data_IF_238452232603
#
_entry.id   IF_238452232603
#
_cell.length_a   1.000
_cell.length_b   1.000
_cell.length_c   1.000
_cell.angle_alpha   90.00
_cell.angle_beta   90.00
_cell.angle_gamma   90.00
#
_symmetry.space_group_name_H-M   'P 1'
#
loop_
_entity.id
_entity.type
_entity.pdbx_description
1 polymer ?
#
# COMPACT_ATOMS: atom_id res chain seq x y z
N UNK A 1 9.27 2.79 -12.14
CA UNK A 1 9.83 1.50 -11.51
C UNK A 1 11.14 1.66 -10.75
N UNK A 2 10.59 1.46 -9.71
CA UNK A 2 12.18 1.13 -8.70
C UNK A 2 12.24 -0.29 -8.31
N UNK A 3 13.83 -0.21 -8.30
CA UNK A 3 14.36 -0.99 -7.48
C UNK A 3 15.24 -1.27 -6.31
N UNK A 4 15.48 -2.01 -5.16
CA UNK A 4 16.14 -1.89 -3.82
C UNK A 4 16.39 -3.39 -4.04
N UNK A 5 17.85 -3.15 -3.53
CA UNK A 5 18.65 -4.09 -3.28
C UNK A 5 18.51 -5.09 -1.76
N UNK A 6 17.83 -5.61 -1.79
CA UNK A 6 17.24 -6.54 -0.33
C UNK A 6 18.59 -7.05 0.86
N UNK A 7 19.61 -7.55 0.02
CA UNK A 7 20.60 -7.58 1.01
C UNK A 7 21.23 -6.69 0.96
N UNK A 8 20.99 -5.11 1.08
CA UNK A 8 21.58 -4.20 1.93
C UNK A 8 20.97 -3.83 3.38
N UNK A 9 21.63 -3.35 4.46
CA UNK A 9 21.19 -3.11 5.76
C UNK A 9 20.12 -2.18 5.75
N UNK A 10 18.01 -2.55 6.53
CA UNK A 10 17.80 -1.83 6.37
C UNK A 10 17.38 -0.49 6.58
N UNK A 11 18.75 0.11 7.06
CA UNK A 11 18.66 1.50 7.60
C UNK A 11 18.89 2.40 6.14
N UNK A 12 19.86 1.59 5.65
CA UNK A 12 20.23 2.28 4.28
C UNK A 12 19.33 1.76 3.21
N UNK A 13 18.35 0.53 3.12
CA UNK A 13 17.78 0.14 1.90
C UNK A 13 17.49 1.14 0.96
N UNK A 14 16.50 1.89 1.75
CA UNK A 14 15.41 2.77 1.17
C UNK A 14 15.86 4.29 1.28
N UNK A 15 16.96 4.50 1.03
CA UNK A 15 17.58 5.53 0.61
C UNK A 15 17.56 6.10 -0.83
N UNK A 16 17.27 7.40 -0.92
CA UNK A 16 17.44 7.35 -2.02
C UNK A 16 18.49 7.18 -3.06
N UNK A 17 19.65 7.20 -2.51
CA UNK A 17 21.05 6.77 -3.08
C UNK A 17 21.19 5.33 -3.50
N UNK A 18 20.61 4.52 -2.16
CA UNK A 18 20.35 2.88 -2.61
C UNK A 18 19.03 2.71 -3.70
N UNK A 19 18.56 3.35 -4.27
CA UNK A 19 17.31 3.18 -4.75
C UNK A 19 17.57 2.90 -6.14
N UNK A 20 17.56 2.57 -6.84
CA UNK A 20 17.97 2.65 -8.53
C UNK A 20 16.41 2.34 -9.18
N UNK A 21 16.45 3.29 -10.16
CA UNK A 21 15.45 4.05 -10.99
C UNK A 21 15.38 3.37 -12.63
N UNK A 22 14.77 1.95 -12.18
CA UNK A 22 14.84 1.14 -13.63
C UNK A 22 14.34 2.08 -15.12
N UNK A 23 12.91 2.29 -14.80
CA UNK A 23 12.37 2.83 -15.60
C UNK A 23 11.04 4.00 -15.12
N UNK A 24 10.24 4.65 -16.25
CA UNK A 24 9.25 5.53 -16.17
C UNK A 24 8.65 5.48 -17.21
N UNK A 25 7.43 5.26 -17.41
CA UNK A 25 6.61 5.07 -18.40
C UNK A 25 6.30 6.32 -18.26
N UNK A 26 5.91 6.92 -19.91
CA UNK A 26 5.08 8.24 -20.60
C UNK A 26 3.91 8.19 -20.13
N UNK A 27 3.41 9.36 -19.55
CA UNK A 27 2.06 9.88 -19.37
C UNK A 27 2.04 10.58 -20.88
N UNK A 28 0.74 11.37 -20.81
CA UNK A 28 -0.36 11.51 -19.39
C UNK A 28 -0.93 10.11 -19.53
N UNK A 29 -1.00 9.31 -20.28
CA UNK A 29 -2.74 8.30 -20.16
C UNK A 29 -1.46 6.87 -19.55
N UNK A 30 -2.22 6.27 -18.75
CA UNK A 30 -1.53 5.07 -18.32
C UNK A 30 -1.50 3.90 -19.54
N UNK A 31 -0.34 3.50 -19.45
CA UNK A 31 0.10 2.45 -20.81
C UNK A 31 -0.83 1.03 -20.84
N UNK A 32 -1.11 0.54 -22.40
CA UNK A 32 -1.87 -0.34 -22.43
C UNK A 32 -0.95 -1.58 -22.38
N UNK A 33 -1.77 -2.79 -21.84
CA UNK A 33 -1.23 -3.89 -21.02
C UNK A 33 0.44 -4.23 -22.10
N UNK A 34 0.26 -4.17 -23.55
CA UNK A 34 1.03 -4.33 -24.55
C UNK A 34 2.07 -3.45 -24.71
N UNK A 35 1.92 -2.12 -24.48
CA UNK A 35 2.72 -0.88 -24.76
C UNK A 35 3.82 -1.24 -23.00
N UNK A 36 2.91 -1.69 -21.61
CA UNK A 36 3.67 -1.96 -20.91
C UNK A 36 4.70 -2.74 -21.01
N UNK A 37 4.24 -4.03 -21.60
CA UNK A 37 4.79 -5.58 -21.82
C UNK A 37 6.44 -4.79 -22.45
N UNK A 38 5.95 -4.38 -23.74
CA UNK A 38 6.99 -3.85 -24.35
C UNK A 38 8.36 -3.35 -23.51
N UNK A 39 7.75 -2.06 -22.98
CA UNK A 39 8.69 -1.44 -21.86
C UNK A 39 9.50 -2.16 -20.88
N UNK A 40 8.31 -2.91 -20.00
CA UNK A 40 9.07 -4.00 -19.43
C UNK A 40 9.97 -4.51 -20.12
N UNK A 41 9.95 -5.73 -21.18
CA UNK A 41 10.58 -6.29 -21.55
C UNK A 41 12.41 -5.91 -21.56
N UNK A 42 12.60 -4.53 -21.53
CA UNK A 42 13.60 -4.47 -21.71
C UNK A 42 14.83 -4.50 -20.11
N UNK A 43 14.14 -4.24 -19.17
CA UNK A 43 14.45 -4.78 -17.49
C UNK A 43 14.30 -6.28 -17.34
N UNK A 44 13.38 -6.92 -18.11
CA UNK A 44 13.05 -8.31 -17.54
C UNK A 44 14.41 -8.69 -18.49
N UNK A 45 15.02 -8.94 -19.91
CA UNK A 45 15.78 -9.18 -20.34
C UNK A 45 17.58 -9.13 -19.97
N UNK A 46 17.20 -7.74 -18.51
CA UNK A 46 18.65 -7.96 -17.90
C UNK A 46 18.59 -8.71 -16.83
N UNK A 47 17.74 -8.48 -15.97
CA UNK A 47 17.12 -9.77 -15.13
C UNK A 47 17.64 -10.79 -15.17
N UNK A 48 17.03 -11.57 -16.65
CA UNK A 48 17.62 -13.12 -16.91
C UNK A 48 18.82 -12.93 -16.94
N UNK A 49 19.60 -11.86 -17.62
CA UNK A 49 21.10 -12.31 -17.62
C UNK A 49 21.55 -11.90 -16.22
N UNK A 50 21.14 -11.41 -15.68
CA UNK A 50 21.85 -11.24 -13.99
C UNK A 50 21.40 -12.16 -13.13
N UNK A 51 20.08 -13.15 -13.75
CA UNK A 51 19.77 -14.04 -12.64
C UNK A 51 20.72 -15.27 -13.40
N UNK A 52 21.54 -15.50 -14.59
CA UNK A 52 22.37 -16.56 -14.62
C UNK A 52 24.06 -16.09 -14.42
N UNK A 53 24.33 -14.99 -14.17
CA UNK A 53 25.10 -14.01 -13.08
C UNK A 53 26.00 -13.50 -14.45
N UNK A 54 26.68 -12.39 -13.65
CA UNK A 54 27.62 -11.53 -14.50
C UNK A 54 28.65 -10.97 -13.85
N UNK A 55 29.91 -11.55 -14.18
CA UNK A 55 31.09 -10.65 -13.44
C UNK A 55 31.19 -8.99 -13.06
N UNK A 56 31.69 -9.19 -11.98
CA UNK A 56 31.34 -7.62 -11.45
C UNK A 56 33.33 -7.40 -10.94
N UNK A 57 33.71 -6.19 -11.55
CA UNK A 57 34.75 -6.15 -10.13
C UNK A 57 34.36 -5.13 -9.14
N UNK A 58 34.90 -6.05 -8.12
CA UNK A 58 34.68 -5.34 -6.71
C UNK A 58 36.14 -4.43 -6.15
N UNK A 59 35.57 -3.49 -5.24
CA UNK A 59 36.60 -2.69 -4.90
C UNK A 59 37.58 -3.70 -4.20
N UNK A 60 38.69 -3.87 -4.48
CA UNK A 60 39.69 -4.40 -3.80
C UNK A 60 39.96 -5.80 -3.74
N UNK A 61 39.02 -6.29 -4.20
CA UNK A 61 38.73 -7.79 -4.53
C UNK A 61 39.16 -8.39 -6.37
N UNK A 62 39.40 -9.32 -6.02
CA UNK A 62 38.92 -10.26 -7.67
C UNK A 62 37.57 -10.10 -8.48
N UNK A 63 37.67 -10.07 -9.63
CA UNK A 63 35.96 -10.21 -10.12
C UNK A 63 35.16 -10.91 -9.98
N UNK A 64 34.20 -10.85 -8.96
CA UNK A 64 33.04 -12.33 -8.74
C UNK A 64 31.95 -12.42 -9.32
N UNK A 65 31.04 -13.49 -9.53
CA UNK A 65 29.98 -13.20 -10.29
C UNK A 65 29.41 -12.96 -9.43
N UNK A 66 27.81 -11.99 -9.90
CA UNK A 66 27.05 -11.08 -9.03
C UNK A 66 25.74 -12.24 -9.72
N UNK A 67 24.64 -12.30 -8.89
CA UNK A 67 23.56 -13.03 -9.28
C UNK A 67 22.59 -11.82 -8.38
N UNK A 68 21.22 -11.66 -9.24
CA UNK A 68 20.41 -10.72 -9.13
C UNK A 68 19.44 -11.82 -9.56
N UNK A 69 18.34 -12.09 -8.28
CA UNK A 69 16.80 -12.38 -8.54
C UNK A 69 15.76 -11.75 -7.88
N UNK A 70 14.83 -10.95 -8.90
CA UNK A 70 13.46 -10.45 -8.66
C UNK A 70 12.49 -10.83 -7.34
N UNK A 71 12.75 -10.49 -6.21
CA UNK A 71 11.96 -11.20 -5.20
C UNK A 71 10.65 -10.86 -4.83
N UNK A 72 10.55 -9.21 -5.10
CA UNK A 72 8.57 -9.34 -5.07
C UNK A 72 8.66 -8.05 -5.88
N UNK A 73 7.62 -7.88 -6.00
CA UNK A 73 6.55 -6.68 -6.34
C UNK A 73 5.56 -5.86 -5.44
N UNK A 74 6.06 -4.51 -5.18
CA UNK A 74 5.69 -3.94 -4.25
C UNK A 74 4.73 -2.42 -4.77
N UNK A 75 3.73 -2.77 -4.90
CA UNK A 75 3.08 -1.40 -5.35
C UNK A 75 1.74 -0.97 -5.24
N UNK A 76 1.15 -0.26 -5.44
CA UNK A 76 -0.63 -0.09 -5.59
C UNK A 76 -0.79 -1.04 -6.47
N UNK A 77 -3.15 -1.37 -6.08
CA UNK A 77 -3.35 -2.51 -6.81
C UNK A 77 -3.64 -2.51 -8.06
N UNK A 78 -3.81 -1.39 -8.52
CA UNK A 78 -3.88 -1.44 -10.23
C UNK A 78 -2.03 -1.49 -10.91
N UNK A 79 -1.24 -1.24 -10.06
CA UNK A 79 0.06 -1.56 -10.83
C UNK A 79 0.71 -2.85 -10.64
N UNK A 80 0.52 -3.49 -9.51
CA UNK A 80 0.38 -5.35 -9.47
C UNK A 80 -0.08 -6.01 -10.24
N UNK A 81 -1.59 -5.85 -10.87
CA UNK A 81 -2.11 -6.25 -11.19
C UNK A 81 -1.34 -6.46 -12.73
N UNK A 82 -1.03 -5.34 -13.19
CA UNK A 82 -0.71 -5.06 -14.85
C UNK A 82 0.72 -5.58 -14.78
N UNK A 83 1.75 -5.40 -13.47
CA UNK A 83 3.08 -6.15 -13.52
C UNK A 83 3.18 -7.97 -13.63
N UNK A 84 1.90 -8.53 -12.96
CA UNK A 84 1.43 -9.46 -13.01
C UNK A 84 0.65 -10.45 -13.68
N UNK A 85 -0.23 -9.45 -14.96
CA UNK A 85 -1.16 -10.24 -15.81
C UNK A 85 -2.06 -10.61 -15.27
N UNK A 86 -2.80 -10.60 -13.96
CA UNK A 86 -3.57 -10.75 -13.54
C UNK A 86 -5.03 -9.62 -13.54
N UNK A 87 -6.20 -10.53 -13.33
CA UNK A 87 -7.03 -9.28 -13.37
C UNK A 87 -7.62 -8.29 -12.61
N UNK A 88 -7.64 -7.12 -12.96
CA UNK A 88 -8.59 -5.90 -11.74
C UNK A 88 -9.14 -6.67 -10.60
N UNK A 89 -8.89 -5.87 -9.56
CA UNK A 89 -9.69 -6.23 -8.46
C UNK A 89 -11.44 -5.89 -8.44
N UNK A 90 -11.60 -5.67 -9.79
CA UNK A 90 -13.38 -5.64 -9.67
C UNK A 90 -13.93 -6.79 -10.55
N UNK A 91 -12.95 -7.27 -10.91
CA UNK A 91 -13.58 -9.14 -11.35
C UNK A 91 -14.09 -9.60 -10.43
N UNK A 92 -15.64 -9.91 -10.48
CA UNK A 92 -16.41 -10.71 -9.58
C UNK A 92 -15.58 -11.83 -9.30
N UNK A 93 -14.92 -12.68 -10.39
CA UNK A 93 -14.35 -14.31 -9.50
C UNK A 93 -13.15 -13.92 -9.76
N UNK A 94 -12.36 -12.86 -9.90
CA UNK A 94 -10.46 -13.09 -9.91
C UNK A 94 -10.23 -11.24 -9.18
N UNK A 95 -11.09 -11.45 -8.13
CA UNK A 95 -10.98 -10.13 -7.53
C UNK A 95 -9.53 -10.40 -6.55
N UNK A 96 -9.36 -11.31 -6.03
CA UNK A 96 -8.16 -11.86 -5.18
C UNK A 96 -7.72 -12.87 -6.14
N UNK A 97 -6.34 -12.26 -6.30
CA UNK A 97 -5.13 -13.58 -7.42
C UNK A 97 -4.34 -14.39 -6.20
N UNK A 98 -4.62 -14.12 -4.56
CA UNK A 98 -4.36 -15.18 -3.77
C UNK A 98 -5.31 -16.50 -3.54
N UNK A 99 -6.55 -15.99 -3.37
CA UNK A 99 -7.05 -17.32 -2.98
C UNK A 99 -8.79 -16.84 -3.75
N UNK A 100 -9.21 -17.73 -3.71
CA UNK A 100 -10.80 -17.87 -3.95
C UNK A 100 -12.10 -17.35 -4.27
N UNK A 101 -11.69 -16.54 -3.12
CA UNK A 101 -13.03 -15.52 -2.65
C UNK A 101 -13.42 -14.63 -4.34
N UNK A 102 -14.74 -14.97 -4.32
CA UNK A 102 -15.16 -13.67 -5.12
C UNK A 102 -15.61 -12.52 -4.67
N UNK A 103 -15.87 -11.50 -5.21
CA UNK A 103 -16.00 -10.53 -5.10
C UNK A 103 -17.40 -10.19 -4.35
N UNK A 104 -18.35 -10.63 -4.55
CA UNK A 104 -19.68 -10.84 -3.81
C UNK A 104 -19.67 -11.76 -2.25
N UNK A 105 -18.73 -12.22 -2.10
CA UNK A 105 -18.47 -12.98 -0.89
C UNK A 105 -18.32 -11.86 0.31
N UNK A 106 -17.46 -10.89 -0.12
CA UNK A 106 -17.06 -9.36 1.09
C UNK A 106 -18.00 -9.31 1.78
N UNK A 107 -19.60 -9.96 1.95
CA UNK A 107 -20.55 -9.93 3.02
C UNK A 107 -20.38 -10.62 3.70
N UNK A 108 -19.89 -11.81 3.59
CA UNK A 108 -19.37 -12.99 4.51
C UNK A 108 -18.19 -13.24 5.46
N UNK A 109 -18.92 -13.36 6.48
CA UNK A 109 -17.44 -13.26 7.38
C UNK A 109 -16.27 -14.40 7.20
N UNK A 110 -16.87 -15.25 6.08
CA UNK A 110 -15.67 -16.53 6.35
C UNK A 110 -14.86 -16.19 5.53
N UNK A 111 -14.89 -14.79 4.43
CA UNK A 111 -14.42 -14.30 3.97
C UNK A 111 -13.07 -13.38 4.33
N UNK A 112 -13.00 -13.58 5.38
CA UNK A 112 -12.34 -12.48 6.39
C UNK A 112 -11.33 -13.83 7.66
N UNK A 113 -11.53 -14.91 6.88
CA UNK A 113 -10.85 -15.71 7.59
C UNK A 113 -9.72 -16.83 6.58
N UNK A 114 -8.31 -16.60 7.52
CA UNK A 114 -7.17 -17.49 6.69
C UNK A 114 -7.83 -18.27 6.57
N UNK A 115 -8.10 -19.43 7.48
CA UNK A 115 -8.46 -20.56 8.04
C UNK A 115 -9.30 -21.36 6.95
N UNK A 116 -10.17 -20.45 6.36
CA UNK A 116 -10.84 -20.91 5.27
C UNK A 116 -11.25 -20.67 4.02
N UNK A 117 -9.72 -20.16 3.89
CA UNK A 117 -9.95 -19.86 2.11
C UNK A 117 -8.75 -20.83 1.36
N UNK A 118 -9.64 -20.98 0.18
CA UNK A 118 -8.80 -21.75 -0.93
C UNK A 118 -7.62 -20.91 -1.80
N UNK A 119 -6.68 -21.07 -1.71
CA UNK A 119 -5.54 -20.74 -1.99
C UNK A 119 -5.34 -21.02 -3.34
N UNK A 120 -5.17 -19.97 -4.18
CA UNK A 120 -5.17 -20.29 -5.89
C UNK A 120 -3.55 -20.89 -5.83
N UNK A 121 -3.79 -21.89 -7.37
CA UNK A 121 -2.46 -22.39 -7.74
C UNK A 121 -2.08 -21.12 -8.75
N UNK A 122 -0.77 -20.74 -8.17
CA UNK A 122 0.18 -19.61 -9.50
C UNK A 122 0.52 -20.33 -10.49
N UNK A 123 1.06 -21.84 -10.61
CA UNK A 123 1.46 -22.40 -11.67
C UNK A 123 -0.17 -22.55 -12.54
N UNK A 124 -1.46 -22.66 -12.70
CA UNK A 124 -2.56 -22.57 -13.13
C UNK A 124 -2.22 -21.14 -13.96
N UNK A 125 -1.66 -19.86 -12.72
CA UNK A 125 -1.84 -18.50 -13.89
C UNK A 125 -0.86 -18.70 -14.98
N UNK A 126 0.54 -19.03 -14.60
CA UNK A 126 1.75 -18.97 -15.48
C UNK A 126 1.52 -19.87 -16.59
N UNK A 127 0.74 -21.04 -16.86
CA UNK A 127 0.23 -22.06 -17.57
C UNK A 127 -0.30 -21.52 -18.54
N UNK A 128 -1.16 -20.20 -18.08
CA UNK A 128 -2.52 -19.79 -19.20
C UNK A 128 -1.87 -18.62 -19.39
N UNK A 129 -0.76 -18.20 -19.12
CA UNK A 129 -0.22 -16.34 -19.26
C UNK A 129 0.27 -17.07 -20.45
N UNK A 130 1.07 -18.56 -20.47
CA UNK A 130 1.82 -18.63 -21.73
C UNK A 130 0.99 -18.91 -22.76
N UNK A 131 0.05 -19.64 -22.51
CA UNK A 131 -1.48 -20.08 -23.17
C UNK A 131 -2.35 -18.62 -24.33
N UNK A 132 -1.85 -17.41 -23.48
CA UNK A 132 -2.44 -16.53 -24.27
C UNK A 132 -1.15 -15.64 -24.92
N UNK A 133 -0.49 -15.97 -24.50
CA UNK A 133 0.92 -15.20 -25.12
C UNK A 133 1.58 -15.97 -26.75
N UNK A 134 0.85 -16.93 -27.03
CA UNK A 134 0.64 -17.31 -28.05
C UNK A 134 -0.61 -18.08 -28.81
N UNK A 135 -1.40 -17.01 -28.28
CA UNK A 135 -2.85 -17.22 -28.90
C UNK A 135 -3.20 -16.25 -29.79
N UNK A 136 -4.23 -16.14 -30.19
CA UNK A 136 -5.27 -15.20 -31.17
C UNK A 136 -5.55 -13.95 -30.20
N UNK A 137 -5.80 -13.12 -30.33
CA UNK A 137 -6.44 -12.12 -29.88
C UNK A 137 -7.86 -12.78 -28.77
N UNK A 138 -8.28 -13.12 -29.88
CA UNK A 138 -9.82 -13.61 -29.16
C UNK A 138 -9.79 -14.65 -28.53
N UNK A 139 -8.92 -15.59 -28.69
CA UNK A 139 -8.32 -16.76 -27.61
C UNK A 139 -7.68 -16.33 -26.02
N UNK A 140 -7.04 -14.92 -26.05
CA UNK A 140 -6.40 -14.92 -25.08
C UNK A 140 -7.45 -13.51 -24.28
N UNK A 141 -8.55 -13.15 -24.68
CA UNK A 141 -9.33 -12.36 -24.23
C UNK A 141 -10.47 -12.78 -23.73
N UNK A 142 -10.79 -14.71 -23.84
CA UNK A 142 -11.25 -15.92 -23.79
C UNK A 142 -10.63 -16.67 -22.46
N UNK A 143 -9.27 -16.60 -22.56
CA UNK A 143 -8.20 -16.82 -21.40
C UNK A 143 -8.52 -16.05 -20.28
N UNK A 144 -8.20 -14.34 -20.45
CA UNK A 144 -8.33 -13.39 -19.67
C UNK A 144 -9.49 -13.42 -19.11
N UNK A 145 -10.88 -13.52 -19.62
CA UNK A 145 -11.92 -13.71 -18.59
C UNK A 145 -12.46 -14.90 -17.75
N UNK A 146 -12.08 -16.51 -18.60
CA UNK A 146 -12.41 -17.43 -17.90
C UNK A 146 -10.85 -17.75 -16.85
N UNK A 147 -9.78 -17.62 -17.13
CA UNK A 147 -8.79 -18.01 -16.27
C UNK A 147 -8.18 -16.69 -15.32
N UNK A 148 -8.79 -15.53 -15.83
CA UNK A 148 -8.03 -14.78 -14.43
C UNK A 148 -6.57 -13.92 -14.49
N UNK A 149 -6.07 -14.55 -15.70
CA UNK A 149 -5.16 -13.97 -16.47
C UNK A 149 -4.78 -13.64 -17.61
N UNK A 150 -3.48 -12.69 -18.00
CA UNK A 150 -3.19 -11.91 -19.09
C UNK A 150 -1.96 -11.95 -19.17
N UNK A 151 -0.76 -12.05 -20.08
CA UNK A 151 0.33 -12.62 -20.89
C UNK A 151 0.92 -10.99 -20.03
N UNK A 152 1.72 -11.51 -18.77
CA UNK A 152 2.74 -10.01 -18.39
C UNK A 152 4.35 -10.48 -18.98
N UNK A 153 5.12 -9.96 -19.47
CA UNK A 153 6.56 -10.35 -19.66
C UNK A 153 7.35 -10.80 -18.63
N UNK A 154 6.72 -10.48 -17.25
CA UNK A 154 7.32 -10.61 -16.16
C UNK A 154 7.32 -12.36 -15.24
N UNK A 155 5.94 -13.14 -16.73
CA UNK A 155 5.80 -14.45 -16.66
C UNK A 155 7.51 -14.89 -16.94
N UNK A 156 7.83 -14.40 -17.48
CA UNK A 156 9.70 -15.12 -18.02
C UNK A 156 10.79 -14.88 -17.15
N UNK A 157 10.59 -14.27 -15.92
CA UNK A 157 11.28 -14.18 -14.79
C UNK A 157 11.01 -15.73 -13.64
N UNK A 158 12.53 -16.12 -13.62
CA UNK A 158 12.42 -17.35 -13.03
C UNK A 158 12.23 -17.26 -11.42
N UNK A 159 11.56 -17.88 -10.78
CA UNK A 159 10.55 -17.47 -9.63
C UNK A 159 9.41 -15.97 -9.79
N UNK A 160 8.93 -15.65 -10.77
CA UNK A 160 8.15 -14.94 -10.91
C UNK A 160 6.65 -15.71 -11.00
N UNK A 161 5.91 -15.63 -9.99
CA UNK A 161 4.50 -16.30 -9.47
C UNK A 161 3.23 -15.35 -10.02
N UNK A 162 2.48 -15.33 -10.56
CA UNK A 162 0.96 -14.60 -10.32
C UNK A 162 0.51 -15.02 -9.08
N UNK A 163 -0.34 -14.01 -8.34
CA UNK A 163 -0.77 -14.16 -6.57
C UNK A 163 0.24 -14.44 -5.43
N UNK A 164 1.85 -14.47 -5.79
CA UNK A 164 2.57 -14.86 -5.01
C UNK A 164 3.97 -13.94 -4.93
N UNK A 165 4.36 -13.27 -5.56
CA UNK A 165 5.70 -12.43 -6.11
C UNK A 165 5.00 -11.32 -5.83
N UNK A 166 3.81 -10.53 -6.23
CA UNK A 166 2.72 -9.28 -5.74
C UNK A 166 2.17 -9.22 -4.18
N UNK A 167 2.98 -8.53 -3.57
CA UNK A 167 2.47 -8.23 -2.08
C UNK A 167 1.31 -6.66 -2.14
N UNK A 168 0.32 -7.26 -1.30
CA UNK A 168 -0.80 -5.96 -0.77
C UNK A 168 0.24 -5.17 -0.12
N UNK A 169 0.59 -4.15 -0.72
CA UNK A 169 1.46 -2.85 0.07
C UNK A 169 0.54 -2.89 1.48
N UNK A 170 1.30 -2.67 2.61
CA UNK A 170 1.12 -2.42 3.90
C UNK A 170 0.47 -1.47 3.97
N UNK A 171 0.98 -0.19 3.07
CA UNK A 171 1.04 1.38 3.08
C UNK A 171 -0.30 1.68 2.21
N UNK A 172 -0.33 0.78 1.24
CA UNK A 172 -1.76 1.35 0.43
C UNK A 172 -3.01 0.75 1.00
N UNK A 173 -2.79 -0.77 1.28
CA UNK A 173 -3.61 -1.60 1.95
C UNK A 173 -4.48 -1.32 3.45
N UNK A 174 -3.33 -1.03 4.57
CA UNK A 174 -3.91 -0.20 5.76
C UNK A 174 -3.89 0.49 5.47
N UNK A 175 -3.00 1.70 5.33
CA UNK A 175 -3.38 3.38 5.54
C UNK A 175 -4.03 4.04 4.92
N UNK A 176 -3.84 4.12 3.30
CA UNK A 176 -4.17 4.06 1.91
C UNK A 176 -6.09 3.94 1.99
N UNK A 177 -6.47 2.31 2.16
CA UNK A 177 -7.48 1.95 2.18
C UNK A 177 -7.93 1.35 3.34
N UNK A 178 -7.55 0.83 4.58
CA UNK A 178 -8.64 0.16 5.56
C UNK A 178 -9.00 1.41 6.37
N UNK A 179 -8.03 2.30 6.95
CA UNK A 179 -7.77 3.43 7.71
C UNK A 179 -9.06 4.39 7.02
N UNK A 180 -8.83 4.73 6.21
CA UNK A 180 -9.65 5.48 5.60
C UNK A 180 -11.32 5.23 5.39
N UNK A 181 -11.15 3.81 4.60
CA UNK A 181 -12.90 3.12 4.80
C UNK A 181 -13.25 3.64 6.08
N UNK A 182 -12.65 2.90 6.99
CA UNK A 182 -13.57 3.02 8.67
C UNK A 182 -13.35 4.71 8.97
N UNK A 183 -12.90 5.62 8.55
CA UNK A 183 -13.12 6.89 9.13
C UNK A 183 -14.28 7.48 8.25
N UNK A 184 -13.79 7.32 6.80
CA UNK A 184 -15.07 8.15 6.06
C UNK A 184 -15.87 7.23 5.45
N UNK A 185 -16.25 6.07 5.24
CA UNK A 185 -17.01 5.06 5.39
C UNK A 185 -18.21 4.77 6.39
N UNK A 186 -17.06 3.78 7.40
CA UNK A 186 -18.21 2.85 8.17
C UNK A 186 -18.31 3.88 9.50
N UNK A 187 -17.53 5.28 9.78
CA UNK A 187 -17.84 6.30 11.12
C UNK A 187 -18.55 7.49 9.87
N UNK A 188 -17.92 7.69 9.89
CA UNK A 188 -18.61 9.37 9.31
C UNK A 188 -20.19 9.48 7.72
N UNK A 189 -19.65 8.96 6.65
CA UNK A 189 -20.26 8.57 5.81
C UNK A 189 -22.10 7.51 6.40
N UNK A 190 -21.98 6.57 6.93
CA UNK A 190 -23.07 6.30 7.55
C UNK A 190 -23.63 7.11 9.04
N UNK A 191 -22.80 8.08 9.45
CA UNK A 191 -23.48 9.06 10.59
C UNK A 191 -23.48 8.55 11.67
N UNK A 192 -22.02 7.87 12.03
CA UNK A 192 -21.58 7.16 13.46
C UNK A 192 -21.79 8.41 14.50
N UNK A 193 -21.12 9.09 13.49
CA UNK A 193 -20.46 10.55 14.52
C UNK A 193 -21.28 11.49 13.73
N UNK A 194 -21.98 12.09 14.58
CA UNK A 194 -22.73 13.47 14.52
C UNK A 194 -21.76 14.62 14.56
N UNK A 195 -22.81 16.38 14.35
CA UNK A 195 -21.67 17.61 14.42
C UNK A 195 -20.99 17.66 15.64
N UNK A 196 -21.47 17.19 17.00
CA UNK A 196 -21.00 17.85 18.53
C UNK A 196 -19.48 16.91 18.59
N UNK A 197 -20.20 15.29 18.12
CA UNK A 197 -18.83 14.45 18.50
C UNK A 197 -17.94 14.63 16.86
N UNK A 198 -17.84 15.20 15.89
CA UNK A 198 -17.22 15.91 15.12
C UNK A 198 -16.09 17.26 15.52
N UNK A 199 -17.04 17.59 16.58
CA UNK A 199 -16.15 19.47 17.02
C UNK A 199 -15.47 18.57 17.98
N UNK A 200 -15.77 17.70 18.90
CA UNK A 200 -15.25 17.02 19.92
C UNK A 200 -13.61 16.42 19.69
N UNK A 201 -14.40 15.53 18.55
CA UNK A 201 -12.66 14.77 17.70
C UNK A 201 -11.82 16.08 17.60
N UNK A 202 -12.09 17.09 16.50
CA UNK A 202 -11.34 18.15 16.40
C UNK A 202 -10.37 18.53 17.85
N UNK A 203 -11.32 18.96 18.50
CA UNK A 203 -10.50 19.67 20.07
C UNK A 203 -9.79 19.01 20.22
N UNK A 204 -9.69 17.65 20.32
CA UNK A 204 -8.70 16.56 21.38
C UNK A 204 -8.03 16.72 20.37
N UNK A 205 -8.41 16.74 18.83
CA UNK A 205 -6.54 16.58 18.05
C UNK A 205 -5.77 17.96 17.89
N UNK A 206 -6.49 19.34 18.28
CA UNK A 206 -6.06 20.13 18.47
C UNK A 206 -5.06 20.83 19.86
N UNK A 207 -5.56 20.10 20.78
CA UNK A 207 -4.94 19.99 22.05
C UNK A 207 -3.64 19.07 21.82
N UNK A 208 -3.46 17.98 21.27
CA UNK A 208 -2.24 16.99 21.05
C UNK A 208 -0.95 17.94 21.15
N UNK A 209 -0.07 17.03 21.53
CA UNK A 209 1.39 17.43 21.72
C UNK A 209 1.86 16.32 20.57
N UNK A 210 2.17 16.62 18.85
CA UNK A 210 2.41 15.65 18.22
C UNK A 210 3.92 15.62 18.83
N UNK A 211 4.70 14.45 18.65
CA UNK A 211 6.25 14.06 18.80
C UNK A 211 6.65 14.71 17.11
N UNK A 212 8.16 15.28 17.46
CA UNK A 212 8.59 16.39 16.31
C UNK A 212 8.59 15.14 15.11
N UNK A 213 9.26 13.73 15.22
CA UNK A 213 8.87 12.37 14.36
C UNK A 213 7.61 12.40 13.41
N UNK A 214 6.63 13.02 13.98
CA UNK A 214 5.25 13.01 13.03
C UNK A 214 5.36 14.38 12.39
N UNK A 215 5.68 13.97 10.89
CA UNK A 215 5.83 15.42 9.78
C UNK A 215 4.80 15.74 9.23
N UNK A 216 3.41 14.99 9.74
CA UNK A 216 2.20 15.13 8.81
C UNK A 216 1.07 15.20 9.73
N UNK A 217 0.96 16.20 10.24
CA UNK A 217 -0.37 16.11 11.08
C UNK A 217 -1.73 15.30 10.64
N UNK A 218 -2.54 14.76 11.75
CA UNK A 218 -3.70 14.26 10.92
C UNK A 218 -4.48 15.31 10.54
N UNK A 219 -5.77 14.81 9.50
CA UNK A 219 -6.06 15.67 8.60
C UNK A 219 -7.53 16.25 9.86
N UNK A 220 -7.72 17.20 9.24
CA UNK A 220 -8.79 18.12 9.68
C UNK A 220 -10.37 16.72 9.41
N UNK A 221 -11.20 16.99 10.91
CA UNK A 221 -11.62 15.57 10.88
C UNK A 221 -13.36 16.27 10.35
N UNK A 222 -13.14 17.53 10.09
CA UNK A 222 -14.60 18.49 9.63
C UNK A 222 -14.63 19.12 8.49
N UNK A 223 -13.43 19.47 7.55
CA UNK A 223 -12.86 19.63 6.42
C UNK A 223 -12.54 18.54 5.38
N UNK A 224 -13.52 17.75 5.36
CA UNK A 224 -13.85 17.06 4.26
C UNK A 224 -13.49 17.46 2.89
N UNK A 225 -11.88 18.16 2.47
CA UNK A 225 -11.20 18.88 1.54
C UNK A 225 -9.73 18.84 1.28
N UNK A 226 -9.28 17.09 1.08
CA UNK A 226 -7.66 17.13 0.67
C UNK A 226 -7.78 16.05 0.66
N UNK A 227 -6.58 15.65 -0.41
CA UNK A 227 -6.05 14.24 -1.19
C UNK A 227 -5.36 13.64 0.36
N UNK A 228 -6.30 13.56 1.63
CA UNK A 228 -5.47 13.31 2.78
C UNK A 228 -4.34 11.94 2.40
N UNK A 229 -3.28 11.98 3.08
CA UNK A 229 -1.85 11.44 2.39
C UNK A 229 -1.91 9.74 3.38
N UNK A 230 -1.68 8.88 3.19
CA UNK A 230 -1.17 7.95 3.84
C UNK A 230 -0.40 7.86 4.95
N UNK A 231 0.24 8.22 5.25
CA UNK A 231 1.59 8.67 6.51
C UNK A 231 0.22 9.58 7.70
N UNK A 232 -0.46 10.74 7.25
CA UNK A 232 -1.64 11.18 8.05
C UNK A 232 -2.74 10.22 8.61
N UNK A 233 -3.11 9.30 7.60
CA UNK A 233 -3.83 8.04 8.39
C UNK A 233 -3.07 7.23 9.44
N UNK A 234 -2.32 6.66 9.58
CA UNK A 234 -1.34 6.02 10.65
C UNK A 234 -0.98 6.77 11.39
N UNK A 235 -0.45 8.05 11.34
CA UNK A 235 -0.40 8.90 12.49
C UNK A 235 -2.05 9.14 13.10
N UNK A 236 -3.46 9.68 12.81
CA UNK A 236 -4.18 9.65 13.14
C UNK A 236 -4.92 8.29 13.76
N UNK A 237 -4.64 7.12 13.41
CA UNK A 237 -5.54 5.98 13.44
C UNK A 237 -4.64 5.56 15.57
N UNK A 238 -3.65 6.06 15.57
CA UNK A 238 -2.36 5.76 16.60
C UNK A 238 -3.64 6.38 18.13
N UNK A 239 -4.22 7.57 17.84
CA UNK A 239 -4.74 7.80 19.00
C UNK A 239 -6.50 7.82 18.68
N UNK A 240 -6.92 7.67 17.35
CA UNK A 240 -7.96 8.03 16.75
C UNK A 240 -9.46 7.27 17.93
N UNK A 241 -9.09 6.14 18.26
CA UNK A 241 -9.93 5.42 19.95
C UNK A 241 -10.26 6.50 21.16
N UNK A 242 -8.89 6.92 21.32
CA UNK A 242 -9.05 8.10 22.65
C UNK A 242 -10.44 9.35 21.95
N UNK A 243 -10.24 9.68 20.43
CA UNK A 243 -10.76 11.12 20.01
C UNK A 243 -12.20 10.48 20.23
N UNK A 244 -12.61 9.36 19.89
CA UNK A 244 -13.94 8.33 19.60
C UNK A 244 -14.54 8.70 20.83
N UNK A 245 -13.82 8.01 22.12
CA UNK A 245 -13.58 7.55 23.49
C UNK A 245 -14.72 9.43 23.90
N UNK A 246 -13.77 10.56 23.28
CA UNK A 246 -14.40 11.74 24.03
C UNK A 246 -15.30 12.17 23.48
N UNK A 247 -15.65 11.85 22.18
CA UNK A 247 -16.90 12.22 21.07
C UNK A 247 -18.17 11.25 21.78
N UNK A 248 -17.94 9.90 22.11
CA UNK A 248 -19.45 9.13 22.67
C UNK A 248 -19.93 8.86 24.01
N UNK A 249 -18.24 8.97 24.67
CA UNK A 249 -18.88 8.80 26.21
C UNK A 249 -20.04 9.49 26.72
N UNK A 250 -20.48 8.92 27.48
CA UNK A 250 -21.29 9.28 28.60
C UNK A 250 -20.83 9.07 30.24
N UNK A 251 -20.65 9.80 31.19
CA UNK A 251 -20.52 9.65 32.20
C UNK A 251 -19.25 9.00 32.73
N UNK A 252 -18.15 8.86 31.63
CA UNK A 252 -17.04 8.33 31.40
C UNK A 252 -16.67 6.86 30.72
N UNK A 253 -18.05 6.55 30.39
CA UNK A 253 -18.40 5.40 29.92
C UNK A 253 -18.72 5.27 28.15
N UNK A 254 -18.43 4.08 27.24
CA UNK A 254 -19.14 4.27 26.01
C UNK A 254 -20.98 3.54 26.03
N UNK A 255 -21.59 4.04 25.81
CA UNK A 255 -23.20 3.84 26.07
C UNK A 255 -23.46 2.50 25.16
N UNK A 256 -24.16 1.57 26.11
CA UNK A 256 -24.42 0.64 24.50
C UNK A 256 -26.15 0.88 24.34
N UNK A 257 -25.59 2.00 23.35
CA UNK A 257 -26.82 2.90 22.40
C UNK A 257 -26.56 2.24 21.29
N UNK A 258 -27.55 2.25 20.18
CA UNK A 258 -26.91 2.72 18.68
C UNK A 258 -27.25 4.27 18.36
N UNK A 259 -26.28 4.53 17.43
CA UNK A 259 -25.89 6.21 17.03
C UNK A 259 -27.30 6.46 16.54
N UNK A 260 -28.03 7.59 16.82
CA UNK A 260 -29.69 8.36 16.31
C UNK A 260 -29.28 8.13 14.65
N UNK A 261 -30.34 7.66 14.49
CA UNK A 261 -30.89 7.72 12.93
C UNK A 261 -30.32 8.85 12.17
N UNK A 262 -29.68 9.13 10.83
CA UNK A 262 -29.61 10.50 10.23
C UNK A 262 -31.09 10.53 9.33
N UNK A 263 -31.59 11.81 9.32
CA UNK A 263 -32.76 12.36 8.87
C UNK A 263 -32.27 12.17 7.37
N UNK A 264 -33.81 12.05 7.05
CA UNK A 264 -34.12 11.30 5.89
C UNK A 264 -33.54 12.36 4.71
N UNK A 265 -33.31 13.54 4.68
CA UNK A 265 -33.08 14.68 3.66
C UNK A 265 -31.37 14.92 3.94
N UNK A 266 -30.76 13.96 4.71
CA UNK A 266 -28.98 14.26 4.77
C UNK A 266 -28.33 13.29 3.58
N UNK A 267 -27.18 13.55 3.41
CA UNK A 267 -26.62 12.75 2.63
C UNK A 267 -26.03 11.64 2.89
N UNK A 268 -25.75 11.34 4.67
CA UNK A 268 -25.68 10.45 5.30
C UNK A 268 -26.54 9.60 5.27
N UNK A 269 -27.87 9.82 5.30
CA UNK A 269 -29.27 8.90 5.06
C UNK A 269 -29.51 8.23 3.68
N UNK A 270 -28.65 9.16 2.65
CA UNK A 270 -28.62 8.45 1.23
C UNK A 270 -27.65 8.12 0.94
N UNK A 271 -26.34 8.05 2.12
CA UNK A 271 -25.34 6.76 1.73
C UNK A 271 -25.40 5.54 2.60
N UNK A 272 -26.14 5.65 3.54
CA UNK A 272 -26.91 4.62 4.51
C UNK A 272 -27.92 3.38 3.12
N UNK A 273 -28.67 4.25 2.59
CA UNK A 273 -29.29 3.30 1.87
C UNK A 273 -28.89 2.91 0.69
N UNK A 274 -28.09 3.55 0.06
CA UNK A 274 -26.97 3.16 -1.24
C UNK A 274 -26.28 2.04 -0.44
N UNK A 275 -25.85 2.02 0.73
CA UNK A 275 -24.49 0.96 1.21
C UNK A 275 -25.82 -0.16 1.13
N UNK A 276 -26.50 -0.05 2.12
CA UNK A 276 -27.37 -1.38 2.30
C UNK A 276 -28.08 -2.01 0.81
N UNK A 277 -28.23 -1.22 0.04
CA UNK A 277 -28.75 -1.66 -1.52
C UNK A 277 -27.57 -2.80 -1.80
N UNK A 278 -26.62 -2.18 -1.62
CA UNK A 278 -25.14 -2.95 -1.85
C UNK A 278 -24.88 -4.05 -1.69
N UNK A 279 -24.86 -4.08 0.00
CA UNK A 279 -24.78 -4.81 0.87
C UNK A 279 -25.61 -6.15 0.46
N UNK A 280 -27.11 -5.44 0.51
CA UNK A 280 -28.15 -6.78 0.29
C UNK A 280 -28.22 -7.01 -0.94
N UNK A 281 -27.58 -6.88 -2.09
CA UNK A 281 -27.41 -7.20 -3.49
C UNK A 281 -26.53 -8.31 -3.75
N UNK A 282 -25.09 -7.75 -2.73
CA UNK A 282 -24.18 -9.34 -2.42
C UNK A 282 -24.49 -10.49 -1.65
N UNK A 283 -25.37 -9.94 -0.60
CA UNK A 283 -25.34 -11.01 0.26
C UNK A 283 -26.42 -11.89 -0.24
N UNK A 284 -27.80 -11.51 -1.25
CA UNK A 284 -28.44 -12.56 -1.86
C UNK A 284 -27.80 -13.12 -3.27
N UNK A 285 -26.55 -12.57 -3.76
CA UNK A 285 -25.68 -13.09 -4.91
C UNK A 285 -24.98 -14.48 -3.77
N UNK A 286 -24.10 -14.06 -2.85
CA UNK A 286 -23.50 -14.86 -2.23
C UNK A 286 -24.51 -15.70 -1.73
N UNK A 287 -25.76 -16.00 -1.33
CA UNK A 287 -26.84 -16.53 -1.09
C UNK A 287 -27.06 -17.93 -2.04
N UNK A 288 -27.59 -17.28 -3.13
CA UNK A 288 -27.86 -17.94 -3.82
C UNK A 288 -26.71 -18.65 -4.73
N UNK A 289 -25.18 -18.18 -4.34
CA UNK A 289 -24.15 -19.11 -5.13
C UNK A 289 -23.70 -20.57 -4.28
N UNK A 290 -24.54 -20.42 -3.26
CA UNK A 290 -23.88 -21.12 -1.84
C UNK A 290 -25.42 -22.05 -1.90
N UNK A 291 -26.38 -21.79 -1.76
CA UNK A 291 -27.61 -22.82 -2.14
C UNK A 291 -28.67 -22.11 -3.61
N UNK A 292 -28.91 -22.25 -4.20
CA UNK A 292 -29.19 -21.98 -5.67
C UNK A 292 -31.34 -22.07 -5.05
N UNK A 293 -31.24 -23.02 -4.14
CA UNK A 293 -32.87 -23.56 -3.84
C UNK A 293 -33.06 -22.35 -2.30
N UNK A 294 -32.41 -21.14 -2.33
CA UNK A 294 -32.75 -20.70 -0.84
C UNK A 294 -34.60 -20.24 -1.00
N UNK A 295 -34.57 -20.43 0.60
CA UNK A 295 -35.91 -20.30 1.07
C UNK A 295 -36.30 -18.93 0.83
N UNK A 296 -37.84 -17.84 0.52
CA UNK A 296 -38.38 -16.76 0.68
C UNK A 296 -37.78 -16.04 2.05
N UNK A 297 -37.65 -17.23 3.02
CA UNK A 297 -37.58 -16.68 4.42
C UNK A 297 -36.03 -15.98 5.07
N UNK A 298 -35.37 -17.04 3.63
CA UNK A 298 -33.86 -16.39 3.90
C UNK A 298 -34.15 -15.10 3.22
N UNK A 299 -34.25 -15.23 1.80
CA UNK A 299 -34.08 -13.75 0.83
C UNK A 299 -35.24 -12.68 1.82
N UNK A 300 -36.02 -13.06 2.55
CA UNK A 300 -36.87 -11.99 3.39
C UNK A 300 -35.80 -11.27 4.05
N UNK A 301 -34.86 -12.08 5.19
CA UNK A 301 -33.85 -11.49 6.00
C UNK A 301 -32.88 -10.68 5.37
N UNK A 302 -32.76 -11.18 4.13
CA UNK A 302 -31.90 -10.21 3.23
C UNK A 302 -32.56 -8.61 3.11
N UNK A 303 -33.68 -8.97 2.85
CA UNK A 303 -34.02 -7.58 2.77
C UNK A 303 -34.31 -6.43 3.72
N UNK A 304 -34.02 -7.08 4.64
CA UNK A 304 -34.16 -6.47 6.13
C UNK A 304 -33.01 -5.87 6.74
N UNK A 305 -31.68 -6.80 6.06
CA UNK A 305 -30.42 -6.19 6.76
C UNK A 305 -29.98 -5.10 6.82
N UNK A 306 -29.41 -4.53 7.48
CA UNK A 306 -28.88 -2.76 7.99
C UNK A 306 -27.99 -3.00 8.71
N UNK A 307 -27.02 -2.38 8.44
CA UNK A 307 -25.80 -1.76 9.49
C UNK A 307 -25.67 -1.96 10.68
N UNK A 308 -25.01 -2.57 11.62
CA UNK A 308 -25.30 -2.35 13.10
C UNK A 308 -24.98 -1.02 13.30
N UNK A 309 -25.52 -0.26 13.94
CA UNK A 309 -25.16 1.39 14.69
C UNK A 309 -25.10 1.13 16.26
N UNK A 310 -24.44 0.27 16.68
CA UNK A 310 -24.16 0.00 18.69
C UNK A 310 -22.70 0.99 18.20
N UNK A 311 -22.85 2.13 19.14
CA UNK A 311 -21.56 2.64 19.64
C UNK A 311 -20.63 1.90 20.18
N UNK A 312 -20.69 1.31 21.33
CA UNK A 312 -20.42 -0.09 21.97
C UNK A 312 -19.80 -0.80 21.22
N UNK A 313 -19.93 -1.51 20.24
CA UNK A 313 -19.69 -2.88 19.41
C UNK A 313 -18.70 -2.07 18.22
N UNK A 314 -18.80 -0.38 17.79
CA UNK A 314 -17.81 -0.34 16.93
C UNK A 314 -17.10 0.60 17.52
N UNK A 315 -17.00 1.09 18.81
CA UNK A 315 -15.92 1.55 19.64
C UNK A 315 -14.79 0.47 19.89
N UNK A 316 -14.89 -0.59 20.16
CA UNK A 316 -14.58 -2.02 20.35
C UNK A 316 -13.98 -2.33 19.34
N UNK A 317 -14.39 -2.37 18.29
CA UNK A 317 -13.91 -3.05 17.12
C UNK A 317 -12.57 -1.32 16.79
N UNK A 318 -12.94 -0.43 16.83
CA UNK A 318 -12.25 0.58 16.50
C UNK A 318 -10.94 0.17 17.03
N UNK A 319 -10.88 0.26 18.73
CA UNK A 319 -9.89 0.03 19.94
C UNK A 319 -8.60 -1.12 19.53
N UNK A 320 -9.69 -2.28 18.70
CA UNK A 320 -9.01 -3.58 18.70
C UNK A 320 -8.02 -3.56 17.11
N UNK A 321 -8.90 -2.74 16.26
CA UNK A 321 -8.25 -2.80 15.11
C UNK A 321 -7.05 -1.64 14.96
N UNK A 322 -7.24 -0.46 15.68
CA UNK A 322 -5.78 0.31 16.18
C UNK A 322 -4.68 -0.42 16.84
N UNK A 323 -4.92 -1.36 18.00
CA UNK A 323 -4.17 -2.40 18.52
C UNK A 323 -3.20 -2.82 17.09
N UNK A 324 -4.16 -3.77 16.47
CA UNK A 324 -3.30 -4.43 15.51
C UNK A 324 -2.80 -3.93 14.92
N UNK A 325 -3.04 -2.72 14.09
CA UNK A 325 -2.14 -1.94 13.24
C UNK A 325 -1.46 -1.61 13.67
N UNK A 326 -1.18 -0.96 14.95
CA UNK A 326 -0.20 -0.55 16.04
C UNK A 326 1.37 -1.38 16.07
N UNK A 327 0.23 -2.98 16.08
CA UNK A 327 1.49 -3.80 16.04
C UNK A 327 2.03 -4.39 14.89
N UNK A 328 1.25 -4.43 13.53
CA UNK A 328 1.70 -4.72 12.51
C UNK A 328 2.83 -3.58 12.05
N UNK A 329 2.71 -2.38 12.12
CA UNK A 329 3.12 -1.36 11.71
C UNK A 329 4.49 -1.02 12.14
N UNK A 330 4.87 -1.80 13.37
CA UNK A 330 6.27 -1.60 14.14
C UNK A 330 7.31 -2.11 12.97
N UNK A 331 8.81 -1.62 13.49
CA UNK A 331 10.11 -1.57 12.84
C UNK A 331 10.59 -3.18 12.82
N UNK A 332 10.31 -3.49 14.15
CA UNK A 332 11.01 -5.32 14.67
C UNK A 332 9.68 -5.69 14.95
N UNK A 333 9.44 -7.11 14.47
CA UNK A 333 8.22 -8.11 15.01
C UNK A 333 8.24 -9.23 15.16
N UNK A 334 8.04 -9.96 15.88
CA UNK A 334 7.74 -11.64 16.27
C UNK A 334 7.13 -12.24 15.11
N UNK A 335 7.17 -13.43 15.07
CA UNK A 335 6.02 -14.43 14.73
C UNK A 335 4.62 -14.16 15.57
N UNK A 336 5.15 -14.17 16.71
CA UNK A 336 3.59 -14.47 17.66
C UNK A 336 3.17 -13.02 17.61
N UNK A 337 3.74 -11.57 17.00
CA UNK A 337 3.19 -10.68 17.16
C UNK A 337 2.25 -10.63 15.65
N UNK A 338 3.04 -10.99 14.84
CA UNK A 338 2.23 -11.07 13.36
C UNK A 338 1.19 -11.85 13.73
N UNK A 339 1.50 -12.75 14.13
CA UNK A 339 0.02 -13.71 14.90
C UNK A 339 -1.50 -13.31 15.53
N UNK A 340 -0.81 -12.26 16.49
CA UNK A 340 -1.75 -11.97 17.63
C UNK A 340 -2.13 -10.73 16.57
N UNK A 341 -1.60 -9.59 15.54
CA UNK A 341 -1.66 -8.74 15.22
C UNK A 341 -2.90 -8.97 14.11
N UNK A 342 -2.17 -9.57 12.75
CA UNK A 342 -3.11 -10.14 12.01
C UNK A 342 -4.51 -11.14 12.80
N UNK A 343 -4.07 -12.05 13.50
CA UNK A 343 -5.77 -12.51 14.14
C UNK A 343 -6.62 -11.38 14.65
N UNK A 344 -5.82 -10.66 15.43
CA UNK A 344 -6.89 -9.10 15.60
C UNK A 344 -7.40 -8.47 14.89
N UNK A 345 -7.19 -8.25 14.02
CA UNK A 345 -7.49 -7.51 12.15
C UNK A 345 -8.22 -8.41 11.61
N UNK A 346 -8.26 -9.69 11.45
CA UNK A 346 -9.41 -10.88 11.23
C UNK A 346 -10.33 -11.03 11.83
N UNK A 347 -10.36 -11.13 13.09
CA UNK A 347 -11.91 -10.72 14.42
C UNK A 347 -12.17 -9.93 13.87
N UNK A 348 -11.71 -8.56 14.09
CA UNK A 348 -12.44 -6.90 13.65
C UNK A 348 -13.22 -7.19 12.48
N UNK A 349 -12.57 -7.45 11.52
CA UNK A 349 -13.06 -7.34 10.00
C UNK A 349 -14.49 -8.30 9.94
N UNK A 350 -13.93 -9.68 10.25
CA UNK A 350 -15.41 -10.28 10.83
C UNK A 350 -16.33 -9.80 11.57
N UNK A 351 -16.11 -9.46 12.51
CA UNK A 351 -17.49 -8.20 13.31
C UNK A 351 -18.20 -7.53 12.41
N UNK A 352 -17.13 -6.20 11.77
CA UNK A 352 -17.86 -5.47 10.69
C UNK A 352 -18.70 -6.46 9.97
N UNK A 353 -18.20 -7.84 9.12
CA UNK A 353 -18.71 -8.17 8.35
C UNK A 353 -20.19 -8.35 9.25
N UNK A 354 -20.22 -9.11 9.96
CA UNK A 354 -21.59 -9.21 10.76
C UNK A 354 -22.26 -8.41 11.22
N UNK A 355 -21.25 -7.28 11.36
CA UNK A 355 -22.60 -5.89 11.40
C UNK A 355 -23.17 -5.25 10.53
N UNK A 356 -23.09 -5.82 8.85
CA UNK A 356 -23.55 -5.41 7.94
C UNK A 356 -22.82 -4.58 7.64
N UNK A 357 -21.77 -4.09 8.38
CA UNK A 357 -20.50 -3.14 7.57
C UNK A 357 -20.38 -3.40 6.14
N UNK A 358 -20.99 -2.33 5.27
CA UNK A 358 -20.15 -2.41 3.35
C UNK A 358 -18.42 -2.37 3.67
N UNK A 359 -17.62 -3.45 3.30
CA UNK A 359 -15.86 -3.97 3.46
C UNK A 359 -15.92 -3.50 1.82
N UNK A 360 -14.99 -2.79 1.31
CA UNK A 360 -14.23 -2.96 0.47
C UNK A 360 -13.17 -3.98 0.33
N UNK A 361 -12.83 -4.78 -0.97
CA UNK A 361 -11.77 -5.28 -1.39
C UNK A 361 -10.25 -5.35 -0.55
N UNK A 362 -10.17 -4.54 0.23
CA UNK A 362 -9.01 -4.23 1.07
C UNK A 362 -8.95 -5.03 2.08
N UNK A 363 -10.01 -4.84 2.48
CA UNK A 363 -10.49 -5.41 3.83
C UNK A 363 -9.90 -7.33 3.81
N UNK A 364 -10.55 -7.99 2.79
CA UNK A 364 -10.19 -9.16 2.64
C UNK A 364 -8.32 -9.41 1.95
N UNK A 365 -8.04 -8.31 1.58
CA UNK A 365 -6.35 -8.64 1.38
C UNK A 365 -5.58 -8.69 2.73
N UNK A 366 -5.85 -8.12 3.60
CA UNK A 366 -5.28 -7.69 4.85
C UNK A 366 -5.45 -9.12 5.52
N UNK A 367 -6.24 -10.19 4.88
CA UNK A 367 -6.16 -11.51 5.70
C UNK A 367 -5.35 -12.27 4.97
N UNK A 368 -4.08 -11.54 4.35
CA UNK A 368 -3.51 -12.41 3.14
C UNK A 368 -1.72 -11.93 3.93
N UNK A 369 -2.41 -11.17 4.88
CA UNK A 369 -0.72 -10.34 5.28
C UNK A 369 0.29 -11.16 6.09
N UNK A 370 -0.25 -12.19 7.18
CA UNK A 370 0.02 -13.31 8.09
C UNK A 370 1.18 -13.90 6.90
N UNK A 371 0.94 -14.04 6.02
CA UNK A 371 2.09 -14.85 4.69
C UNK A 371 3.21 -14.07 4.38
N UNK A 372 2.47 -12.93 4.11
CA UNK A 372 3.46 -11.77 3.48
C UNK A 372 4.66 -11.51 4.88
N UNK A 373 3.87 -11.03 5.62
CA UNK A 373 4.86 -10.97 6.82
C UNK A 373 5.68 -12.16 7.49
N UNK A 374 5.57 -13.17 7.50
CA UNK A 374 6.03 -14.20 7.47
C UNK A 374 7.61 -14.67 6.33
N UNK A 375 6.78 -14.51 5.06
CA UNK A 375 8.08 -14.33 4.05
C UNK A 375 8.89 -12.88 4.16
N UNK A 376 8.47 -12.08 4.34
CA UNK A 376 9.43 -10.52 4.16
C UNK A 376 9.55 -10.08 5.03
N UNK A 377 9.50 -10.56 6.34
CA UNK A 377 9.21 -9.48 7.80
C UNK A 377 8.55 -8.27 7.94
N UNK A 378 8.86 -7.62 8.16
CA UNK A 378 8.37 -6.49 9.40
C UNK A 378 7.63 -5.70 8.13
N UNK A 379 6.36 -4.95 7.79
CA UNK A 379 5.77 -4.12 7.19
C UNK A 379 7.10 -3.10 6.53
N UNK A 380 7.85 -2.32 7.49
CA UNK A 380 8.58 -1.36 6.76
C UNK A 380 9.76 -1.99 5.65
N UNK A 381 9.93 -2.96 6.04
CA UNK A 381 10.90 -3.60 4.78
C UNK A 381 9.81 -3.66 3.30
N UNK A 382 8.97 -3.67 3.25
CA UNK A 382 8.40 -3.78 1.89
C UNK A 382 6.57 -3.18 2.00
N UNK A 383 6.82 -1.51 2.14
CA UNK A 383 5.73 -0.51 2.05
C UNK A 383 6.42 0.11 1.42
N UNK A 384 5.32 1.24 0.42
CA UNK A 384 5.82 2.26 -0.13
C UNK A 384 6.18 3.38 0.29
N UNK A 385 6.13 3.91 0.85
CA UNK A 385 6.54 5.25 1.82
C UNK A 385 7.89 5.87 0.62
N UNK A 386 8.72 5.06 1.22
CA UNK A 386 9.87 5.33 0.42
C UNK A 386 10.02 5.69 -1.28
N UNK A 387 8.90 4.99 -1.94
CA UNK A 387 8.93 5.03 -3.11
C UNK A 387 8.02 6.16 -3.49
N UNK A 388 6.89 6.77 -2.72
CA UNK A 388 6.59 8.04 -2.90
C UNK A 388 7.24 9.25 -2.65
N UNK A 389 7.65 9.19 -1.85
CA UNK A 389 8.82 9.83 -1.46
C UNK A 389 10.26 10.32 -2.83
N UNK A 390 10.56 9.21 -3.54
CA UNK A 390 10.86 9.31 -4.80
C UNK A 390 9.98 10.24 -5.76
N UNK A 391 8.86 9.66 -5.90
CA UNK A 391 8.06 10.55 -7.17
C UNK A 391 7.83 11.88 -6.41
N UNK A 392 7.80 12.13 -5.20
CA UNK A 392 7.52 13.93 -5.68
C UNK A 392 9.16 14.03 -5.08
N UNK A 393 10.09 13.91 -5.23
CA UNK A 393 11.43 14.19 -6.01
C UNK A 393 11.67 14.54 -7.21
N UNK A 394 11.04 13.52 -8.04
CA UNK A 394 11.00 13.52 -9.86
C UNK A 394 10.40 15.03 -9.85
N UNK A 395 8.86 14.82 -9.26
CA UNK A 395 8.26 15.63 -9.76
C UNK A 395 8.39 17.09 -9.56
N UNK A 396 9.89 17.05 -8.58
CA UNK A 396 10.44 18.62 -9.18
C UNK A 396 11.20 19.17 -9.90
N UNK A 397 11.94 18.16 -10.89
CA UNK A 397 12.56 18.55 -11.86
C UNK A 397 11.71 19.71 -13.10
N UNK A 398 12.32 20.49 -13.38
CA UNK A 398 11.66 21.46 -14.02
C UNK A 398 11.29 20.63 -15.60
N UNK A 399 10.21 20.50 -15.69
CA UNK A 399 9.73 20.21 -17.05
C UNK A 399 9.60 20.96 -18.33
N UNK A 400 10.09 22.33 -18.17
CA UNK A 400 9.58 23.26 -19.14
C UNK A 400 8.68 22.85 -20.33
N UNK A 401 7.22 22.47 -19.80
CA UNK A 401 6.32 21.81 -20.52
C UNK A 401 6.65 20.81 -21.67
N UNK A 402 7.59 19.85 -21.70
CA UNK A 402 7.39 19.28 -22.51
C UNK A 402 6.72 17.71 -21.63
N UNK A 403 6.02 16.73 -23.19
CA UNK A 403 5.74 16.08 -22.91
C UNK A 403 6.15 14.25 -23.65
N UNK A 404 4.59 13.91 -24.14
CA UNK A 404 5.09 12.30 -24.58
C UNK A 404 6.29 11.34 -23.85
N UNK A 405 7.02 11.42 -23.16
CA UNK A 405 8.13 10.48 -22.80
C UNK A 405 9.93 11.37 -22.67
N UNK A 406 9.32 13.05 -23.14
CA UNK A 406 10.99 13.85 -23.03
C UNK A 406 10.67 14.24 -21.70
N UNK A 407 9.76 14.23 -20.93
CA UNK A 407 9.59 14.31 -19.81
C UNK A 407 10.27 13.49 -18.41
N UNK A 408 9.96 12.25 -18.88
CA UNK A 408 10.41 11.29 -18.30
C UNK A 408 12.00 10.68 -18.35
N UNK A 409 11.95 11.24 -19.80
CA UNK A 409 13.24 10.95 -20.02
C UNK A 409 14.57 11.86 -19.35
N UNK A 410 13.67 13.35 -18.79
CA UNK A 410 14.48 14.29 -18.21
C UNK A 410 14.70 13.51 -16.38
N UNK A 411 13.36 13.19 -16.12
CA UNK A 411 13.66 12.83 -15.14
C UNK A 411 14.27 11.31 -14.26
N UNK A 412 14.55 10.84 -15.74
CA UNK A 412 15.48 9.99 -15.51
C UNK A 412 16.92 10.28 -15.35
N UNK A 413 16.95 11.05 -16.19
CA UNK A 413 18.35 12.10 -16.39
C UNK A 413 18.87 12.30 -15.27
N UNK A 414 17.86 13.15 -14.42
CA UNK A 414 17.63 14.01 -13.52
C UNK A 414 18.32 12.73 -12.13
N UNK A 415 17.58 11.97 -11.96
CA UNK A 415 18.12 10.81 -10.73
C UNK A 415 19.07 10.32 -10.80
N UNK A 416 19.75 9.71 -11.75
CA UNK A 416 20.98 9.37 -12.38
C UNK A 416 22.41 10.59 -12.25
N UNK A 417 22.04 11.67 -12.91
CA UNK A 417 22.80 12.39 -12.45
C UNK A 417 23.00 13.07 -10.77
N UNK A 418 21.92 12.81 -10.21
CA UNK A 418 22.09 13.29 -8.40
C UNK A 418 23.05 12.06 -7.73
N UNK A 419 22.57 10.97 -8.69
CA UNK A 419 23.45 9.66 -7.88
C UNK A 419 24.85 10.00 -8.45
N UNK A 420 25.18 9.86 -9.33
CA UNK A 420 26.65 10.08 -10.05
C UNK A 420 27.47 11.29 -9.73
N UNK A 421 26.94 12.59 -8.75
CA UNK A 421 27.37 14.08 -8.59
C UNK A 421 27.62 12.99 -6.67
N UNK A 422 26.62 12.48 -6.19
CA UNK A 422 26.51 11.49 -5.07
C UNK A 422 28.40 10.59 -5.08
N UNK A 423 28.04 9.82 -5.58
CA UNK A 423 29.43 9.20 -5.57
C UNK A 423 30.91 9.98 -6.00
N UNK A 424 30.93 10.93 -6.69
CA UNK A 424 32.10 12.05 -7.23
C UNK A 424 32.44 12.55 -6.13
N UNK A 425 31.34 13.29 -5.08
CA UNK A 425 31.06 14.09 -3.89
C UNK A 425 32.07 12.81 -2.82
N UNK A 426 31.83 11.83 -2.66
CA UNK A 426 32.00 10.63 -1.59
C UNK A 426 33.21 10.50 -1.96
N UNK A 427 33.98 10.58 -3.13
CA UNK A 427 35.09 9.88 -3.52
C UNK A 427 35.69 10.89 -3.53
N UNK A 428 36.10 12.32 -3.57
CA UNK A 428 36.65 13.63 -3.10
C UNK A 428 36.95 13.71 -1.45
N UNK A 429 35.22 13.68 -0.77
CA UNK A 429 35.69 13.48 0.46
C UNK A 429 36.44 12.38 1.54
N UNK A 430 36.96 11.58 0.37
CA UNK A 430 37.76 10.42 1.03
C UNK A 430 39.18 10.70 0.52
N UNK A 431 39.65 11.46 0.11
CA UNK A 431 41.07 11.79 -0.20
C UNK A 431 41.53 12.26 0.90
N UNK A 432 42.52 11.90 1.44
CA UNK A 432 43.20 12.46 2.84
C UNK A 432 44.03 13.74 3.04
N UNK A 433 44.42 13.91 1.83
CA UNK A 433 45.45 15.34 1.28
C UNK A 433 44.80 15.91 0.30
N UNK A 434 43.67 16.81 0.03
CA UNK A 434 43.33 16.95 -1.27
C UNK A 434 43.19 18.04 -1.98
N UNK A 435 43.60 18.07 -2.84
CA UNK A 435 44.32 19.22 -3.51
C UNK A 435 43.61 20.61 -3.61
N UNK A 436 43.41 21.89 -4.17
CA UNK A 436 42.94 23.28 -3.56
C UNK A 436 41.77 23.16 -3.93
N UNK A 437 41.93 22.75 -5.92
CA UNK A 437 40.94 22.36 -6.43
C UNK A 437 39.81 21.15 -6.65
N UNK A 438 40.29 20.06 -5.89
CA UNK A 438 39.26 19.35 -5.35
C UNK A 438 38.20 19.88 -4.18
N UNK A 439 38.96 20.45 -3.20
CA UNK A 439 38.04 21.42 -2.36
C UNK A 439 37.49 22.26 -3.07
N UNK A 440 37.32 23.34 -3.76
CA UNK A 440 36.72 23.59 -4.63
C UNK A 440 35.67 23.00 -5.47
N UNK A 441 36.11 22.21 -6.53
CA UNK A 441 35.25 20.89 -6.83
C UNK A 441 34.16 20.51 -5.78
N UNK A 442 34.49 19.81 -4.47
CA UNK A 442 33.47 19.93 -3.42
C UNK A 442 32.63 20.34 -3.36
N UNK A 443 33.49 21.58 -3.22
CA UNK A 443 32.11 23.20 -2.45
C UNK A 443 31.00 23.54 -3.96
N UNK A 444 31.57 23.15 -5.07
CA UNK A 444 30.75 23.56 -6.28
C UNK A 444 29.65 22.32 -6.36
N UNK A 445 29.98 20.92 -6.34
CA UNK A 445 29.23 19.61 -6.53
C UNK A 445 27.98 20.21 -5.05
N UNK A 446 28.49 20.17 -4.16
CA UNK A 446 27.78 20.51 -2.62
C UNK A 446 26.66 21.33 -3.09
N UNK A 447 26.78 22.76 -3.62
CA UNK A 447 26.45 23.52 -4.04
C UNK A 447 24.91 22.89 -4.87
N UNK A 448 25.16 21.85 -6.02
CA UNK A 448 24.17 21.55 -6.84
C UNK A 448 23.33 20.92 -6.68
N UNK A 449 23.54 19.97 -4.93
CA UNK A 449 22.72 19.15 -4.49
C UNK A 449 22.03 19.96 -3.42
N UNK A 450 22.43 21.03 -2.81
CA UNK A 450 21.39 21.89 -1.71
C UNK A 450 20.56 22.72 -2.63
N UNK A 451 20.34 22.72 -3.97
CA UNK A 451 18.81 23.13 -5.08
C UNK A 451 18.85 24.17 -4.39
N UNK A 452 19.64 25.69 -4.74
CA UNK A 452 18.78 26.86 -4.96
C UNK A 452 18.56 27.82 -3.82
N UNK A 453 18.94 29.18 -4.26
CA UNK A 453 19.03 29.79 -2.67
C UNK A 453 17.57 30.45 -1.71
N UNK A 454 17.21 29.34 -1.88
CA UNK A 454 16.03 29.89 -0.77
C UNK A 454 15.82 28.58 0.40
N UNK A 455 15.57 29.05 1.73
CA UNK A 455 15.65 28.24 2.89
C UNK A 455 14.93 26.76 3.26
N UNK A 456 15.93 25.62 3.20
CA UNK A 456 15.06 24.37 2.91
C UNK A 456 15.54 23.38 3.40
N UNK A 457 15.38 23.63 4.92
CA UNK A 457 15.82 22.56 6.16
C UNK A 457 15.62 21.88 5.95
N UNK A 458 15.89 20.33 6.05
CA UNK A 458 16.04 19.17 6.10
C UNK A 458 15.65 18.18 4.67
N UNK A 459 17.28 17.53 4.64
CA UNK A 459 17.10 15.97 4.47
C UNK A 459 18.59 15.96 4.06
N UNK A 460 19.64 16.64 4.16
CA UNK A 460 21.14 16.35 4.27
C UNK A 460 21.59 16.08 5.62
N UNK A 461 21.14 17.84 6.03
CA UNK A 461 21.27 17.61 7.63
C UNK A 461 20.68 16.79 8.37
N UNK A 462 19.42 16.10 8.36
CA UNK A 462 18.89 15.40 9.60
C UNK A 462 19.40 14.25 8.95
N UNK A 463 20.07 13.75 7.70
CA UNK A 463 20.85 12.37 7.50
C UNK A 463 22.24 12.70 7.73
N UNK A 464 23.21 13.25 8.44
CA UNK A 464 24.42 13.69 8.74
C UNK A 464 24.15 13.40 10.30
N UNK A 465 22.91 14.44 10.99
CA UNK A 465 23.45 14.35 12.37
C UNK A 465 22.02 13.05 12.69
N UNK A 466 21.61 11.99 11.73
CA UNK A 466 20.98 10.59 12.37
C UNK A 466 22.21 9.15 12.02
N UNK A 467 23.17 9.94 10.97
CA UNK A 467 24.57 8.81 11.15
C UNK A 467 25.80 9.28 12.24
N UNK A 468 25.54 10.54 12.98
CA UNK A 468 26.71 11.23 14.25
C UNK A 468 25.74 10.65 15.83
N UNK A 469 24.53 10.48 15.38
CA UNK A 469 23.75 10.52 16.92
C UNK A 469 24.11 8.90 16.79
N UNK A 470 24.42 8.28 16.29
CA UNK A 470 24.05 6.89 16.27
C UNK A 470 25.47 5.98 17.08
N UNK A 471 26.71 6.68 16.81
CA UNK A 471 27.87 6.07 17.18
C UNK A 471 27.86 6.48 18.70
N UNK A 472 27.09 7.29 19.36
CA UNK A 472 26.67 7.39 20.91
C UNK A 472 25.67 6.48 21.24
N UNK A 473 24.77 5.22 20.88
CA UNK A 473 24.10 4.48 21.05
C UNK A 473 24.29 3.29 21.42
N UNK A 474 25.63 2.51 21.09
CA UNK A 474 25.61 1.29 21.29
C UNK A 474 26.08 0.92 22.89
N UNK A 475 24.71 0.75 23.63
CA UNK A 475 24.63 -0.32 25.15
C UNK A 475 23.25 -0.73 24.36
#
# INVERSE_FOLDING_TARGET
>A
MYATLENNPRRIRFLREETILLMMFPGPSEPTAEQYNNVVKIVVEQFKKLYDGVMFNVYEAEPEAFHVQVGTDVSDLPASRKTSGVLACTSKYFMCDHCDTPFYALVDPDSYNSTKLTDRDPWRYLKYAFRARDASEEVAEEISRRRGVRWSVMNELVNWLPGVTGLFDLMHCIFGALIKHLRKNILYKNGMIDTEGTQKIEDFFRTLIWPPSISRLPPSVARGAGSIKADQWRSQITVFFIGLFVAWEVNEEIPDIDAEPSPSNTKNAAAQAAQEKLVRARMRENLLAKNPDATEAELEKIKTAKMDRSLRRHYDMVAQFTAAVQILASHTISPNEVKRGCGALERTIQTWARMNCHLVLYFHFAVHLEQQFLKHGPGPGWWTFPYERNNGFLGRFNNNGHSGGEMEGTMMRGWWKTTLIQDLISRLESIENPAPEDVDSLAVLKSYLKGGTSDRKGTLQNYIARVETEKNLSV
#
